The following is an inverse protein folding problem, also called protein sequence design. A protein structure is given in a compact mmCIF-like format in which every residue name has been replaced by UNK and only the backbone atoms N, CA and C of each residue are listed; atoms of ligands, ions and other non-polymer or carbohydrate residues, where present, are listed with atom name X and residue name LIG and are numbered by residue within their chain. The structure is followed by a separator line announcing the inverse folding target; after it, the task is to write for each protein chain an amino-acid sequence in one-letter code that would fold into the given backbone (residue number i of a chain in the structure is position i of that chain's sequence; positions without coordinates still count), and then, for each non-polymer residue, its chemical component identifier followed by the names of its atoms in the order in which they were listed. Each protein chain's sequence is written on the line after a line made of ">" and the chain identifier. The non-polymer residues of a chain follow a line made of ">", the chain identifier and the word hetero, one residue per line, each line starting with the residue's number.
data_IF_049194273924
#
_entry.id   IF_049194273924
#
_cell.length_a   1.000
_cell.length_b   1.000
_cell.length_c   1.000
_cell.angle_alpha   90.00
_cell.angle_beta   90.00
_cell.angle_gamma   90.00
#
_symmetry.space_group_name_H-M   'P 1'
#
loop_
_entity.id
_entity.type
_entity.pdbx_description
1 polymer ?
#
# COMPACT_ATOMS: atom_id res chain seq x y z
N UNK A 1 12.33 -0.50 6.19
CA UNK A 1 11.33 0.46 5.87
C UNK A 1 10.18 -0.09 4.97
N UNK A 2 10.64 -1.36 3.78
CA UNK A 2 9.55 -1.58 2.94
C UNK A 2 8.94 -3.24 4.22
N UNK A 3 9.86 -3.53 4.75
CA UNK A 3 9.54 -4.62 5.56
C UNK A 3 8.48 -4.43 6.78
N UNK A 4 8.88 -2.83 7.21
CA UNK A 4 8.24 -2.15 7.92
C UNK A 4 7.20 -2.09 8.10
N UNK A 5 6.94 -1.27 6.68
CA UNK A 5 5.47 -1.05 6.33
C UNK A 5 4.89 -2.00 6.04
N UNK A 6 5.10 -2.94 5.44
CA UNK A 6 4.31 -4.35 5.02
C UNK A 6 3.92 -4.47 6.61
N UNK A 7 4.70 -4.71 7.76
CA UNK A 7 4.17 -5.24 9.17
C UNK A 7 3.65 -4.70 10.09
N UNK A 8 3.81 -3.21 9.97
CA UNK A 8 3.42 -2.55 10.94
C UNK A 8 2.62 -1.42 9.73
N UNK A 9 1.61 -1.06 8.90
CA UNK A 9 1.50 0.01 8.10
C UNK A 9 2.25 1.00 8.04
N UNK A 10 1.84 2.12 7.48
CA UNK A 10 2.27 3.41 6.48
C UNK A 10 1.95 4.46 8.37
N UNK A 11 2.62 4.44 9.79
CA UNK A 11 2.67 5.05 10.42
C UNK A 11 3.63 6.37 10.48
N UNK A 12 3.24 7.68 11.38
CA UNK A 12 4.55 8.61 11.33
C UNK A 12 5.85 8.07 11.41
N UNK A 13 6.85 8.40 10.27
CA UNK A 13 8.07 8.03 10.59
C UNK A 13 8.67 6.47 9.92
N UNK A 14 7.67 5.87 9.49
CA UNK A 14 7.78 4.49 8.95
C UNK A 14 8.34 4.66 7.55
N UNK A 15 7.29 5.43 6.79
CA UNK A 15 7.76 5.44 5.33
C UNK A 15 8.49 6.97 5.24
N UNK A 16 9.71 7.32 4.97
CA UNK A 16 11.06 8.02 5.24
C UNK A 16 10.49 8.97 3.22
N UNK A 17 10.05 9.56 3.76
CA UNK A 17 9.55 10.50 2.10
C UNK A 17 8.41 11.17 2.18
N UNK A 18 7.48 10.56 2.98
CA UNK A 18 6.01 10.75 2.99
C UNK A 18 5.42 10.90 4.29
N UNK A 19 6.51 11.79 4.74
CA UNK A 19 6.64 12.17 6.33
C UNK A 19 5.20 13.09 6.49
N UNK A 20 5.04 13.93 5.58
CA UNK A 20 4.57 15.54 5.85
C UNK A 20 3.06 15.46 4.61
N UNK A 21 2.34 16.04 4.67
CA UNK A 21 0.95 15.95 4.01
C UNK A 21 1.61 16.40 2.14
N UNK A 22 2.39 17.78 2.25
CA UNK A 22 2.64 18.02 1.37
C UNK A 22 3.49 17.41 0.40
N UNK A 23 3.90 16.12 0.55
CA UNK A 23 4.78 15.24 0.29
C UNK A 23 4.01 14.01 -0.39
N UNK A 24 2.43 13.94 0.57
CA UNK A 24 1.77 12.91 -0.22
C UNK A 24 0.67 13.59 -0.91
N UNK A 25 0.45 15.05 -0.53
CA UNK A 25 -0.57 15.58 -1.78
C UNK A 25 0.54 15.43 -3.16
N UNK A 26 1.92 16.14 -2.99
CA UNK A 26 2.56 16.16 -3.94
C UNK A 26 2.65 14.55 -4.80
N UNK A 27 2.51 13.55 -4.03
CA UNK A 27 3.15 12.21 -4.86
C UNK A 27 1.61 11.78 -5.23
N UNK A 28 0.44 12.07 -4.87
CA UNK A 28 -0.46 11.49 -5.01
C UNK A 28 -1.37 12.22 -6.74
N UNK A 29 -0.23 13.57 -6.54
CA UNK A 29 -0.81 14.46 -8.03
C UNK A 29 -0.15 14.25 -8.88
N UNK A 30 1.10 13.72 -9.05
CA UNK A 30 2.53 12.76 -9.81
C UNK A 30 1.65 11.43 -10.53
N UNK A 31 1.05 10.33 -9.24
CA UNK A 31 0.85 9.29 -9.75
C UNK A 31 -0.85 9.24 -9.26
N UNK A 32 -1.25 10.04 -9.21
CA UNK A 32 -3.06 9.43 -9.15
C UNK A 32 -3.93 8.54 -10.11
N UNK A 33 -3.39 8.18 -11.20
CA UNK A 33 -4.06 6.90 -12.04
C UNK A 33 -3.45 5.97 -11.72
N UNK A 34 -2.22 5.36 -11.36
CA UNK A 34 -1.56 4.23 -10.92
C UNK A 34 -2.31 4.07 -9.25
N UNK A 35 -2.08 5.15 -8.36
CA UNK A 35 -3.27 4.56 -7.32
C UNK A 35 -4.34 4.36 -7.43
N UNK A 36 -4.98 5.12 -8.17
CA UNK A 36 -6.28 4.64 -8.49
C UNK A 36 -6.79 3.52 -9.56
N UNK A 37 -5.59 2.57 -10.47
CA UNK A 37 -5.75 1.43 -11.12
C UNK A 37 -5.08 0.31 -10.11
N UNK A 38 -4.86 0.53 -9.45
CA UNK A 38 -4.13 -0.23 -8.05
C UNK A 38 -5.39 -0.92 -6.61
N UNK A 39 -6.44 0.05 -6.58
CA UNK A 39 -6.91 0.21 -5.73
C UNK A 39 -7.91 -0.29 -6.04
N UNK A 40 -8.32 -0.06 -7.70
CA UNK A 40 -9.47 -0.99 -8.48
C UNK A 40 -9.21 -2.60 -8.77
N UNK A 41 -8.25 -2.70 -8.80
CA UNK A 41 -7.57 -4.05 -9.20
C UNK A 41 -7.57 -4.63 -7.88
N UNK A 42 -7.74 -4.40 -6.51
CA UNK A 42 -7.74 -4.85 -5.56
C UNK A 42 -8.86 -5.32 -5.13
N UNK A 43 -9.83 -4.50 -5.53
CA UNK A 43 -12.04 -4.00 -5.33
C UNK A 43 -12.08 -5.11 -6.31
N UNK A 44 -11.79 -5.38 -7.64
CA UNK A 44 -11.92 -6.67 -8.48
C UNK A 44 -11.71 -7.77 -7.64
N UNK A 45 -10.60 -7.92 -7.07
CA UNK A 45 -9.90 -9.31 -6.79
C UNK A 45 -10.56 -9.73 -5.44
N UNK A 46 -11.48 -8.53 -4.64
CA UNK A 46 -12.64 -8.74 -3.57
C UNK A 46 -13.37 -9.41 -4.05
N UNK A 47 -14.23 -9.08 -5.30
CA UNK A 47 -15.37 -8.79 -5.59
C UNK A 47 -16.29 -7.69 -5.32
N UNK A 48 -15.99 -6.24 -4.53
CA UNK A 48 -16.12 -5.12 -4.61
C UNK A 48 -15.76 -4.47 -5.07
N UNK A 49 -16.12 -2.44 -4.99
CA UNK A 49 -15.63 -1.50 -5.79
C UNK A 49 -14.81 -0.47 -5.01
N UNK A 50 -13.85 0.31 -5.25
CA UNK A 50 -12.86 1.18 -4.47
C UNK A 50 -13.47 1.58 -3.35
N UNK A 51 -14.63 1.67 -3.29
CA UNK A 51 -14.88 2.73 -1.98
C UNK A 51 -15.37 1.91 -0.91
N UNK A 52 -16.03 0.38 -1.01
CA UNK A 52 -16.32 0.04 -0.48
C UNK A 52 -14.95 -0.65 0.57
N UNK A 53 -14.22 -1.03 -0.61
CA UNK A 53 -12.73 -1.33 -0.12
C UNK A 53 -12.35 -0.52 0.47
N UNK A 54 -12.00 0.86 0.81
CA UNK A 54 -11.37 2.02 1.18
C UNK A 54 -12.34 2.10 2.33
N UNK A 55 -13.69 2.50 2.05
CA UNK A 55 -14.39 2.95 3.45
C UNK A 55 -14.00 1.41 4.97
N UNK A 56 -13.54 0.56 4.62
CA UNK A 56 -13.57 -0.74 5.08
C UNK A 56 -12.19 -0.51 6.17
N UNK A 57 -11.29 0.28 5.24
CA UNK A 57 -9.74 0.52 6.13
C UNK A 57 -9.92 1.64 7.40
N UNK A 58 -9.34 0.85 8.30
CA UNK A 58 -9.57 1.90 8.98
C UNK A 58 -8.65 3.07 9.33
N UNK A 59 -8.21 3.76 8.39
CA UNK A 59 -7.79 5.09 7.52
C UNK A 59 -8.54 5.70 6.80
N UNK A 60 -9.73 4.95 6.61
CA UNK A 60 -10.70 5.94 6.17
C UNK A 60 -11.81 6.80 7.12
N UNK A 61 -11.66 6.63 8.64
CA UNK A 61 -11.54 7.60 10.00
C UNK A 61 -11.16 8.05 10.04
N UNK A 62 -9.64 8.93 9.28
CA UNK A 62 -9.26 10.12 9.39
C UNK A 62 -9.16 10.76 8.12
N UNK A 63 -10.15 10.48 6.82
CA UNK A 63 -10.51 11.09 6.42
C UNK A 63 -11.77 12.23 6.12
N UNK A 64 -11.38 13.82 6.82
CA UNK A 64 -12.35 14.96 6.75
C UNK A 64 -12.18 15.64 5.66
N UNK A 65 -11.33 16.02 4.93
CA UNK A 65 -11.09 16.82 3.74
C UNK A 65 -9.86 16.07 2.59
N UNK A 66 -9.71 16.79 1.47
CA UNK A 66 -9.32 16.14 0.38
C UNK A 66 -8.11 15.99 0.12
N UNK A 67 -6.82 16.80 1.29
CA UNK A 67 -5.57 16.67 1.78
C UNK A 67 -5.59 15.33 2.58
N UNK A 68 -6.54 15.02 3.63
CA UNK A 68 -6.09 14.02 4.23
C UNK A 68 -6.83 12.60 3.38
N UNK A 69 -8.09 12.93 2.03
CA UNK A 69 -8.25 11.79 1.47
C UNK A 69 -6.73 11.42 0.57
N UNK A 70 -6.08 12.28 0.15
CA UNK A 70 -4.80 12.20 -0.77
C UNK A 70 -4.03 11.80 -0.13
N UNK A 71 -4.05 11.79 1.42
CA UNK A 71 -3.00 11.52 2.38
C UNK A 71 -3.55 9.64 2.54
N UNK A 72 -4.54 9.25 2.96
CA UNK A 72 -4.80 7.94 3.22
C UNK A 72 -4.58 7.14 1.99
N UNK A 73 -4.85 7.78 0.70
CA UNK A 73 -5.15 7.08 -0.94
C UNK A 73 -3.59 6.41 -0.90
N UNK A 74 -2.42 7.81 -0.59
CA UNK A 74 -1.42 7.41 -0.82
C UNK A 74 -0.85 6.58 0.10
N UNK A 75 -0.77 6.45 1.41
CA UNK A 75 -0.16 5.77 2.71
C UNK A 75 -0.78 4.17 2.08
N UNK A 76 -2.44 3.94 1.93
CA UNK A 76 -2.83 2.51 1.80
C UNK A 76 -2.07 1.91 0.07
N UNK A 77 -2.11 2.84 -0.56
CA UNK A 77 -1.16 2.24 -1.79
C UNK A 77 0.59 1.97 -1.44
N UNK A 78 0.96 2.80 -0.83
CA UNK A 78 2.55 2.37 -0.56
C UNK A 78 2.41 1.03 0.25
N UNK A 79 1.37 0.85 1.26
CA UNK A 79 1.17 -0.71 2.47
C UNK A 79 1.17 -1.70 1.52
N UNK A 80 0.21 -1.52 0.11
CA UNK A 80 -0.08 -2.60 -0.30
C UNK A 80 1.19 -2.70 -1.31
N UNK A 81 1.36 -2.17 -1.94
CA UNK A 81 2.87 -2.43 -2.70
C UNK A 81 3.93 -2.66 -2.05
N UNK A 82 4.04 -2.23 -0.90
CA UNK A 82 5.25 -2.68 0.06
C UNK A 82 4.92 -4.34 0.87
N UNK A 83 3.91 -4.51 0.58
CA UNK A 83 3.81 -6.05 1.02
C UNK A 83 3.79 -7.34 0.30
N UNK A 84 3.28 -6.56 -1.02
CA UNK A 84 3.21 -7.56 -2.67
C UNK A 84 4.86 -7.94 -3.07
N UNK A 85 5.81 -6.66 -2.42
CA UNK A 85 6.83 -7.08 -2.45
C UNK A 85 7.65 -8.03 -1.28
N UNK A 86 7.16 -7.77 -0.02
CA UNK A 86 7.93 -8.86 0.75
C UNK A 86 7.76 -10.16 0.86
N UNK A 87 5.92 -10.35 -0.05
CA UNK A 87 5.62 -11.93 -0.30
C UNK A 87 5.95 -12.14 -0.90
N UNK A 88 6.71 -11.44 -2.32
CA UNK A 88 7.41 -12.26 -3.17
C UNK A 88 8.76 -12.12 -3.23
N UNK A 89 9.59 -11.39 -2.47
CA UNK A 89 11.01 -11.81 -1.87
C UNK A 89 10.99 -13.07 -1.06
N UNK A 90 9.99 -13.34 -0.16
CA UNK A 90 9.70 -14.86 0.62
C UNK A 90 9.80 -16.07 -0.25
N UNK A 91 8.49 -15.80 -1.23
CA UNK A 91 7.91 -16.54 -1.93
C UNK A 91 9.27 -17.63 -2.83
N UNK A 92 10.38 -16.14 -3.80
CA UNK A 92 11.51 -16.16 -4.30
C UNK A 92 12.42 -17.20 -3.16
N UNK A 93 12.74 -16.78 -2.50
CA UNK A 93 13.59 -18.02 -1.19
C UNK A 93 12.93 -18.88 -0.88
N UNK A 94 11.37 -19.34 -0.48
CA UNK A 94 11.22 -20.45 -0.58
C UNK A 94 11.16 -21.47 -1.29
N UNK A 95 11.17 -20.76 -3.46
CA UNK A 95 11.20 -21.97 -4.18
C UNK A 95 12.58 -22.36 -4.59
N UNK A 96 13.60 -21.42 -3.79
CA UNK A 96 15.13 -21.82 -3.67
C UNK A 96 15.51 -22.71 -2.49
N UNK A 97 15.12 -22.95 -1.41
CA UNK A 97 15.21 -23.61 -0.08
C UNK A 97 14.17 -24.93 -0.98
N UNK A 98 13.01 -24.70 -1.86
CA UNK A 98 12.49 -26.60 -2.20
C UNK A 98 13.83 -26.67 -3.55
N UNK A 99 14.45 -26.42 -4.08
CA UNK A 99 15.28 -26.71 -4.92
C UNK A 99 16.60 -27.16 -3.86
N UNK A 100 16.75 -26.69 -3.62
CA UNK A 100 17.92 -27.44 -2.60
C UNK A 100 18.03 -28.69 -1.82
N UNK A 101 16.52 -28.61 -1.37
CA UNK A 101 16.25 -30.09 -0.91
C UNK A 101 16.06 -31.18 -2.08
N UNK A 102 15.86 -31.25 -3.02
CA UNK A 102 15.62 -31.98 -4.33
C UNK A 102 16.91 -33.05 -4.10
N UNK A 103 18.08 -31.77 -4.09
CA UNK A 103 19.28 -32.46 -4.79
C UNK A 103 19.85 -33.03 -3.26
#
# INVERSE_FOLDING_TARGET
>A
EIEDICTYGCIEGTCYGLTYYYETEKFYDEHKEEIWDIISDLADEMGDNPLALLGSQYGAKTVYDEMALKNFLVWFVVEEVACKIVEEEEFKEWEKMKQELKE
#
